data_IF_789557615972
#
_entry.id   IF_789557615972
#
_cell.length_a   1.000
_cell.length_b   1.000
_cell.length_c   1.000
_cell.angle_alpha   90.00
_cell.angle_beta   90.00
_cell.angle_gamma   90.00
#
_symmetry.space_group_name_H-M   'P 1'
#
loop_
_entity.id
_entity.type
_entity.pdbx_description
1 polymer ?
#
# COMPACT_ATOMS: atom_id res chain seq x y z
N UNK A 1 -18.73 -25.54 14.16
CA UNK A 1 -19.31 -26.01 12.53
C UNK A 1 -20.20 -25.36 11.95
N UNK A 2 -21.19 -25.29 12.96
CA UNK A 2 -22.23 -24.73 12.51
C UNK A 2 -22.73 -23.02 12.00
N UNK A 3 -22.05 -22.22 12.80
CA UNK A 3 -21.57 -20.80 12.03
C UNK A 3 -21.64 -20.44 10.49
N UNK A 4 -20.59 -21.58 10.51
CA UNK A 4 -20.14 -20.90 8.74
C UNK A 4 -20.84 -21.48 7.51
N UNK A 5 -21.63 -23.17 8.17
CA UNK A 5 -22.82 -22.97 7.23
C UNK A 5 -23.65 -22.00 7.31
N UNK A 6 -24.33 -21.43 8.28
CA UNK A 6 -25.52 -20.50 8.48
C UNK A 6 -24.90 -19.43 7.22
N UNK A 7 -23.43 -18.38 7.62
CA UNK A 7 -22.91 -17.81 7.11
C UNK A 7 -22.93 -18.04 5.55
N UNK A 8 -22.93 -19.15 5.41
CA UNK A 8 -22.75 -19.50 3.76
C UNK A 8 -24.37 -19.67 3.01
N UNK A 9 -25.37 -19.47 4.01
CA UNK A 9 -26.83 -19.62 3.48
C UNK A 9 -27.32 -21.00 3.05
N UNK A 10 -26.38 -22.05 3.69
CA UNK A 10 -27.01 -23.35 3.62
C UNK A 10 -28.50 -23.94 3.74
N UNK A 11 -29.04 -23.43 4.97
CA UNK A 11 -30.20 -23.26 5.60
C UNK A 11 -31.52 -22.61 4.69
N UNK A 12 -30.96 -21.96 3.94
CA UNK A 12 -32.31 -20.65 3.25
C UNK A 12 -32.63 -21.43 1.93
N UNK A 13 -34.03 -21.89 2.14
CA UNK A 13 -35.15 -22.41 1.15
C UNK A 13 -34.76 -21.42 -0.37
N UNK A 14 -33.92 -19.87 -0.64
CA UNK A 14 -33.05 -19.74 -1.84
C UNK A 14 -31.53 -19.72 -1.52
N UNK A 15 -31.36 -21.36 -1.65
CA UNK A 15 -30.38 -21.83 -1.52
C UNK A 15 -29.34 -21.34 -3.27
N UNK A 16 -30.59 -21.00 -4.21
CA UNK A 16 -29.93 -20.33 -5.28
C UNK A 16 -29.34 -19.02 -5.83
N UNK A 17 -30.39 -18.17 -4.75
CA UNK A 17 -30.05 -16.98 -4.76
C UNK A 17 -29.22 -16.40 -3.83
N UNK A 18 -28.87 -17.25 -3.20
CA UNK A 18 -27.68 -16.30 -1.94
C UNK A 18 -25.74 -17.36 -2.38
N UNK A 19 -26.22 -18.40 -3.66
CA UNK A 19 -25.03 -19.01 -4.25
C UNK A 19 -24.62 -18.06 -5.39
N UNK A 20 -25.78 -17.52 -6.10
CA UNK A 20 -25.53 -16.33 -7.46
C UNK A 20 -24.85 -15.17 -6.96
N UNK A 21 -25.12 -14.76 -5.54
CA UNK A 21 -25.02 -13.35 -5.02
C UNK A 21 -23.61 -13.90 -4.90
N UNK A 22 -23.13 -14.88 -3.83
CA UNK A 22 -21.53 -15.14 -3.62
C UNK A 22 -20.55 -15.14 -5.11
N UNK A 23 -21.38 -15.67 -6.11
CA UNK A 23 -20.57 -15.36 -7.14
C UNK A 23 -20.28 -14.40 -7.91
N UNK A 24 -21.02 -13.66 -8.12
CA UNK A 24 -21.23 -11.85 -8.38
C UNK A 24 -20.22 -10.98 -7.26
N UNK A 25 -20.42 -11.18 -6.31
CA UNK A 25 -18.97 -10.50 -5.53
C UNK A 25 -18.00 -11.43 -5.58
N UNK A 26 -18.04 -12.52 -5.42
CA UNK A 26 -16.17 -13.27 -6.22
C UNK A 26 -15.56 -11.98 -7.64
N UNK A 27 -16.32 -12.29 -8.15
CA UNK A 27 -16.04 -11.68 -9.79
C UNK A 27 -16.15 -10.18 -9.71
N UNK A 28 -16.84 -9.40 -9.65
CA UNK A 28 -16.84 -7.99 -8.79
C UNK A 28 -15.42 -7.65 -8.26
N UNK A 29 -15.03 -8.20 -6.84
CA UNK A 29 -13.86 -8.81 -6.28
C UNK A 29 -12.44 -9.06 -6.59
N UNK A 30 -12.50 -9.72 -8.12
CA UNK A 30 -11.33 -10.41 -9.13
C UNK A 30 -11.35 -8.47 -10.07
N UNK A 31 -12.52 -8.36 -10.79
CA UNK A 31 -12.27 -7.51 -11.62
C UNK A 31 -12.04 -5.86 -10.55
N UNK A 32 -12.16 -5.82 -9.65
CA UNK A 32 -12.08 -4.17 -8.40
C UNK A 32 -10.23 -4.82 -8.90
N UNK A 33 -9.99 -5.68 -8.37
CA UNK A 33 -8.41 -5.49 -7.75
C UNK A 33 -7.41 -5.60 -9.46
N UNK A 34 -7.76 -6.46 -10.34
CA UNK A 34 -7.33 -6.66 -11.79
C UNK A 34 -7.71 -4.51 -12.34
N UNK A 35 -8.45 -3.84 -12.18
CA UNK A 35 -8.55 -2.85 -12.80
C UNK A 35 -7.79 -1.98 -11.37
N UNK A 36 -7.36 -1.74 -10.51
CA UNK A 36 -6.33 -1.14 -9.60
C UNK A 36 -5.03 -1.47 -9.86
N UNK A 37 -4.83 -3.18 -10.16
CA UNK A 37 -3.42 -3.53 -10.52
C UNK A 37 -2.86 -3.30 -12.22
N UNK A 38 -4.37 -3.32 -13.13
CA UNK A 38 -3.70 -2.54 -14.73
C UNK A 38 -3.96 -0.75 -14.80
N UNK A 39 -4.66 0.29 -13.71
CA UNK A 39 -4.50 1.61 -13.37
C UNK A 39 -3.06 2.04 -12.77
N UNK A 40 -2.43 1.09 -12.23
CA UNK A 40 -1.25 0.91 -11.43
C UNK A 40 -0.09 1.23 -12.40
N UNK A 41 -0.34 -0.29 -13.49
CA UNK A 41 1.35 -0.55 -14.22
C UNK A 41 0.91 0.45 -15.52
N UNK A 42 -0.25 0.56 -16.05
CA UNK A 42 -0.59 1.38 -17.25
C UNK A 42 0.24 3.06 -17.09
N UNK A 43 -0.12 3.67 -15.61
CA UNK A 43 0.62 5.00 -15.49
C UNK A 43 2.37 5.09 -16.13
N UNK A 44 3.07 5.77 -16.99
CA UNK A 44 4.64 5.94 -17.26
C UNK A 44 4.51 6.94 -17.35
N UNK A 45 5.42 7.96 -16.47
CA UNK A 45 5.66 9.01 -17.08
C UNK A 45 7.36 9.33 -17.00
N UNK A 46 7.63 9.79 -18.51
CA UNK A 46 8.63 9.48 -19.10
C UNK A 46 9.42 11.38 -18.73
N UNK A 47 10.51 11.36 -18.09
CA UNK A 47 11.36 12.71 -17.55
C UNK A 47 12.83 12.97 -18.35
N UNK A 48 13.03 13.29 -19.03
CA UNK A 48 14.02 13.66 -19.56
C UNK A 48 14.74 14.97 -18.78
N UNK A 49 14.51 15.73 -18.92
CA UNK A 49 15.02 17.30 -18.01
C UNK A 49 15.46 16.79 -15.95
N UNK A 50 16.65 16.66 -16.23
CA UNK A 50 17.73 16.11 -14.41
C UNK A 50 16.58 16.99 -13.38
N UNK A 51 16.70 18.53 -14.23
CA UNK A 51 15.80 19.50 -13.03
C UNK A 51 14.42 18.69 -12.49
N UNK A 52 13.91 18.05 -12.80
CA UNK A 52 12.61 17.82 -12.50
C UNK A 52 12.71 16.32 -11.49
N UNK A 53 13.65 15.70 -11.56
CA UNK A 53 14.00 14.95 -10.43
C UNK A 53 14.57 15.11 -9.70
N UNK A 54 15.39 16.37 -9.66
CA UNK A 54 15.73 16.73 -8.48
C UNK A 54 15.20 16.00 -6.63
N UNK A 55 16.60 15.92 -5.92
CA UNK A 55 15.94 15.46 -4.41
C UNK A 55 15.76 13.64 -4.92
N UNK A 56 15.49 12.92 -5.66
CA UNK A 56 15.30 11.58 -5.66
C UNK A 56 16.53 10.78 -5.58
N UNK A 57 16.06 9.94 -4.49
CA UNK A 57 17.44 9.00 -4.51
C UNK A 57 18.02 8.14 -5.32
N UNK A 58 18.99 7.85 -5.39
CA UNK A 58 19.74 7.36 -6.71
C UNK A 58 19.41 6.03 -6.55
N UNK A 59 18.97 5.19 -5.74
CA UNK A 59 18.09 3.61 -5.61
C UNK A 59 16.96 4.39 -7.11
N UNK A 60 16.06 4.89 -6.88
CA UNK A 60 14.89 5.17 -7.11
C UNK A 60 14.73 5.68 -8.46
N UNK A 61 16.20 6.39 -9.07
CA UNK A 61 16.70 6.64 -10.18
C UNK A 61 16.98 5.70 -11.07
N UNK A 62 17.71 4.78 -10.42
CA UNK A 62 18.10 3.49 -10.92
C UNK A 62 17.18 2.55 -11.53
N UNK A 63 16.16 2.51 -10.28
CA UNK A 63 14.85 1.30 -11.36
C UNK A 63 14.19 2.37 -12.26
N UNK A 64 14.21 3.68 -11.76
CA UNK A 64 12.98 4.49 -12.95
C UNK A 64 14.66 4.29 -14.76
N UNK A 65 15.15 4.54 -14.68
CA UNK A 65 16.30 3.98 -15.76
C UNK A 65 16.00 2.77 -16.07
N UNK A 66 15.78 1.82 -15.42
CA UNK A 66 15.77 0.28 -15.99
C UNK A 66 14.41 0.32 -16.56
N UNK A 67 13.40 0.67 -15.62
CA UNK A 67 12.54 1.09 -16.21
C UNK A 67 12.15 1.76 -17.92
N UNK A 68 12.87 2.86 -18.06
CA UNK A 68 13.09 3.59 -19.30
C UNK A 68 13.69 2.55 -20.03
N UNK A 69 14.93 1.58 -19.98
CA UNK A 69 15.67 0.54 -21.04
C UNK A 69 14.84 -0.19 -21.30
N UNK A 70 14.15 -0.69 -20.41
CA UNK A 70 12.87 -1.43 -20.67
C UNK A 70 11.87 -1.15 -21.56
N UNK A 71 11.25 -0.21 -21.64
CA UNK A 71 10.91 0.66 -22.73
C UNK A 71 11.55 1.36 -24.20
N UNK A 72 12.69 1.01 -24.15
CA UNK A 72 13.39 1.39 -25.11
C UNK A 72 14.27 2.13 -25.10
N UNK A 73 14.39 2.99 -24.56
CA UNK A 73 15.57 4.00 -24.00
C UNK A 73 16.95 3.69 -23.36
N UNK A 74 16.97 2.51 -24.02
CA UNK A 74 19.00 1.76 -24.17
C UNK A 74 20.22 2.59 -23.15
N UNK A 75 19.67 3.71 -23.55
CA UNK A 75 21.18 4.93 -22.84
C UNK A 75 20.62 5.45 -21.79
N UNK A 76 19.42 4.80 -20.93
CA UNK A 76 19.39 5.51 -19.68
C UNK A 76 19.55 5.18 -18.63
N UNK A 77 19.87 5.81 -17.95
CA UNK A 77 21.07 5.69 -16.41
C UNK A 77 20.86 6.33 -15.38
N UNK A 78 20.97 6.28 -14.08
CA UNK A 78 20.57 6.61 -13.03
C UNK A 78 20.92 7.97 -12.98
N UNK A 79 22.30 8.73 -13.51
CA UNK A 79 22.83 9.90 -13.67
C UNK A 79 22.33 10.76 -14.65
N UNK A 80 22.01 10.18 -15.98
CA UNK A 80 21.30 10.84 -16.85
C UNK A 80 20.27 11.27 -17.88
N UNK A 81 19.44 10.00 -17.32
CA UNK A 81 18.41 9.40 -17.72
C UNK A 81 18.21 9.04 -19.31
N UNK A 82 17.06 8.72 -19.66
CA UNK A 82 15.70 9.31 -19.09
C UNK A 82 15.16 8.18 -18.29
N UNK A 83 14.19 8.68 -16.86
CA UNK A 83 13.63 7.95 -16.18
C UNK A 83 12.20 7.81 -16.52
N UNK A 84 11.27 6.48 -16.25
CA UNK A 84 9.87 6.13 -16.34
C UNK A 84 9.83 6.29 -14.65
N UNK A 85 8.77 6.73 -14.62
CA UNK A 85 8.30 6.84 -12.87
C UNK A 85 6.55 6.07 -13.11
N UNK A 86 6.62 5.59 -12.35
CA UNK A 86 5.34 4.56 -12.29
C UNK A 86 4.41 4.64 -11.14
N UNK A 87 3.70 3.95 -11.17
CA UNK A 87 2.51 4.25 -9.46
C UNK A 87 2.48 3.03 -8.33
N UNK A 88 3.70 2.26 -9.21
CA UNK A 88 3.98 1.18 -7.90
C UNK A 88 4.78 1.82 -6.96
N UNK A 89 4.40 1.21 -5.64
CA UNK A 89 4.22 1.39 -4.25
C UNK A 89 6.12 2.28 -3.89
N UNK A 90 7.19 1.54 -4.18
CA UNK A 90 8.00 2.03 -4.08
C UNK A 90 8.38 3.32 -4.62
N UNK A 91 8.44 3.20 -6.20
CA UNK A 91 8.06 4.69 -6.65
C UNK A 91 7.21 5.99 -6.91
N UNK A 92 6.19 5.61 -6.54
CA UNK A 92 5.33 6.54 -5.40
C UNK A 92 5.72 7.36 -4.48
N UNK A 93 5.94 6.27 -3.47
CA UNK A 93 6.58 6.62 -2.21
C UNK A 93 7.64 7.87 -2.18
N UNK A 94 8.69 7.18 -2.72
CA UNK A 94 9.93 7.94 -3.05
C UNK A 94 9.83 9.40 -3.86
N UNK A 95 9.18 9.42 -4.86
CA UNK A 95 8.58 10.74 -5.08
C UNK A 95 7.75 11.35 -4.54
N UNK A 96 6.74 11.04 -3.51
CA UNK A 96 5.94 12.11 -2.64
C UNK A 96 7.21 12.62 -1.55
N UNK A 97 7.66 12.00 -0.86
CA UNK A 97 8.86 12.14 -0.05
C UNK A 97 9.95 12.84 -0.15
N UNK A 98 10.65 12.69 -1.85
CA UNK A 98 12.04 12.93 -1.99
C UNK A 98 12.02 13.82 -3.02
N UNK A 99 11.09 14.06 -3.96
CA UNK A 99 10.93 15.12 -5.12
C UNK A 99 10.76 16.43 -4.93
N UNK A 100 12.07 17.49 -5.08
CA UNK A 100 11.75 18.23 -4.57
C UNK A 100 11.14 19.47 -5.24
N UNK A 101 10.90 19.16 -6.76
CA UNK A 101 9.54 19.69 -7.90
C UNK A 101 8.30 19.01 -7.17
N UNK A 102 8.14 20.22 -6.70
CA UNK A 102 6.24 19.77 -6.35
C UNK A 102 5.19 19.70 -7.17
N UNK A 103 5.42 20.15 -8.90
CA UNK A 103 4.74 20.18 -8.83
C UNK A 103 4.61 18.31 -9.64
N UNK A 104 6.18 17.84 -9.56
CA UNK A 104 6.13 16.64 -10.24
C UNK A 104 5.32 15.88 -8.39
N UNK A 105 5.23 16.10 -7.44
CA UNK A 105 4.81 15.45 -6.48
C UNK A 105 3.15 15.67 -6.71
N UNK A 106 2.51 16.93 -7.36
CA UNK A 106 0.99 16.72 -7.00
C UNK A 106 0.72 16.18 -8.16
N UNK A 107 1.42 15.75 -9.67
CA UNK A 107 0.98 15.20 -10.42
C UNK A 107 0.96 13.65 -10.14
N UNK A 108 2.08 13.37 -9.64
CA UNK A 108 1.80 11.67 -8.97
C UNK A 108 1.00 11.20 -7.84
N UNK A 109 0.83 12.05 -7.22
CA UNK A 109 -0.21 12.38 -5.83
C UNK A 109 -1.08 12.02 -6.31
N UNK A 110 -1.85 12.80 -7.35
CA UNK A 110 -3.37 12.76 -8.37
C UNK A 110 -3.31 11.46 -8.87
N UNK A 111 -2.19 10.89 -9.67
CA UNK A 111 -2.40 10.07 -10.74
C UNK A 111 -2.92 8.86 -9.60
N UNK A 112 -1.91 8.94 -8.40
CA UNK A 112 -2.21 7.55 -7.43
C UNK A 112 -3.39 7.78 -7.03
N UNK A 113 -3.87 8.26 -6.42
CA UNK A 113 -5.27 8.66 -5.81
C UNK A 113 -6.36 8.67 -6.86
N UNK A 114 -6.44 8.79 -8.04
CA UNK A 114 -7.17 8.63 -9.34
C UNK A 114 -7.04 7.49 -9.88
N UNK A 115 -6.52 6.48 -9.25
CA UNK A 115 -6.33 5.34 -9.76
C UNK A 115 -7.65 4.28 -10.02
N UNK A 116 -7.94 3.75 -10.55
CA UNK A 116 -9.21 3.45 -10.69
C UNK A 116 -10.07 3.90 -10.64
N UNK A 117 -10.14 5.15 -11.42
CA UNK A 117 -11.63 6.24 -11.13
C UNK A 117 -12.48 6.60 -12.10
N UNK A 118 -12.04 6.43 -13.52
CA UNK A 118 -12.66 6.70 -14.95
C UNK A 118 -12.49 5.45 -15.82
N UNK A 119 -12.94 6.01 -16.83
CA UNK A 119 -13.15 5.28 -18.20
C UNK A 119 -13.62 3.65 -17.55
N UNK A 120 -12.81 2.55 -18.70
CA UNK A 120 -12.90 1.71 -18.64
C UNK A 120 -12.57 0.80 -17.40
N UNK A 121 -11.22 1.30 -16.53
CA UNK A 121 -10.87 0.76 -15.17
C UNK A 121 -11.70 1.50 -14.10
N UNK A 122 -13.08 2.32 -14.38
CA UNK A 122 -13.63 2.68 -12.84
C UNK A 122 -13.59 1.87 -11.95
N UNK A 123 -13.71 1.90 -10.92
CA UNK A 123 -14.03 1.08 -9.87
C UNK A 123 -15.16 1.63 -9.32
N UNK A 124 -15.97 2.67 -9.72
CA UNK A 124 -16.77 3.65 -8.71
C UNK A 124 -18.15 2.40 -9.00
N UNK A 125 -18.70 2.22 -10.26
CA UNK A 125 -19.69 1.04 -10.24
C UNK A 125 -19.82 -0.35 -10.06
N UNK A 126 -18.15 -0.31 -10.07
CA UNK A 126 -18.03 -2.12 -9.23
C UNK A 126 -17.86 -1.64 -7.50
N UNK A 127 -17.78 -1.04 -6.68
CA UNK A 127 -18.43 -0.45 -5.32
C UNK A 127 -19.72 -0.07 -5.05
N UNK A 128 -20.41 0.28 -5.99
CA UNK A 128 -21.81 0.82 -5.68
C UNK A 128 -22.29 -0.73 -6.01
N UNK A 129 -22.20 -1.67 -7.11
CA UNK A 129 -22.90 -2.75 -7.05
C UNK A 129 -22.32 -4.02 -5.85
N UNK A 130 -21.40 -4.03 -5.02
CA UNK A 130 -20.65 -4.56 -4.34
C UNK A 130 -21.63 -4.37 -2.78
N UNK A 131 -21.65 -2.89 -2.74
CA UNK A 131 -22.39 -2.41 -1.39
C UNK A 131 -23.83 -3.16 -1.52
N UNK A 132 -24.27 -2.84 -2.56
CA UNK A 132 -26.02 -3.26 -3.03
C UNK A 132 -25.85 -5.20 -2.82
N UNK A 133 -25.16 -5.95 -3.09
CA UNK A 133 -24.89 -7.08 -3.34
C UNK A 133 -24.33 -7.81 -1.73
N UNK A 134 -24.27 -6.77 -1.36
CA UNK A 134 -23.33 -6.97 0.64
C UNK A 134 -24.68 -6.87 1.27
N UNK A 135 -25.14 -6.04 1.25
CA UNK A 135 -26.78 -5.50 1.57
C UNK A 135 -27.77 -6.47 1.58
N UNK A 136 -27.93 -7.08 0.42
CA UNK A 136 -28.34 -7.96 -0.03
C UNK A 136 -28.44 -9.37 0.81
N UNK A 137 -27.51 -9.88 0.62
CA UNK A 137 -26.73 -10.96 1.66
C UNK A 137 -26.73 -10.59 2.97
N UNK A 138 -26.83 -9.64 3.75
CA UNK A 138 -26.99 -9.68 5.03
C UNK A 138 -28.33 -9.77 5.39
N UNK A 139 -29.43 -9.19 4.25
CA UNK A 139 -30.80 -9.24 4.38
C UNK A 139 -31.21 -10.74 4.56
N UNK A 140 -30.59 -11.58 3.79
CA UNK A 140 -30.83 -13.36 3.65
C UNK A 140 -30.96 -13.42 4.43
N UNK A 141 -29.66 -13.39 4.80
CA UNK A 141 -29.56 -14.06 6.19
C UNK A 141 -29.71 -13.59 7.46
N UNK A 142 -31.11 -12.45 7.55
CA UNK A 142 -31.68 -12.10 8.39
C UNK A 142 -30.52 -10.84 9.65
N UNK A 143 -29.87 -10.37 8.83
CA UNK A 143 -29.31 -9.19 9.52
C UNK A 143 -29.49 -7.95 8.92
N UNK A 144 -29.38 -6.91 9.50
CA UNK A 144 -29.56 -5.52 8.93
C UNK A 144 -28.78 -4.70 7.95
N UNK A 145 -27.31 -5.22 7.74
CA UNK A 145 -25.96 -4.66 7.44
C UNK A 145 -25.15 -5.73 7.46
N UNK A 146 -24.12 -5.96 6.24
CA UNK A 146 -23.16 -6.24 5.85
C UNK A 146 -22.12 -6.71 7.20
N UNK A 147 -21.77 -5.16 8.01
CA UNK A 147 -20.93 -5.47 9.41
C UNK A 147 -21.53 -6.16 10.01
N UNK A 148 -22.70 -6.35 10.62
CA UNK A 148 -23.19 -7.23 11.39
C UNK A 148 -23.01 -8.68 10.94
N UNK A 149 -22.75 -9.21 9.33
CA UNK A 149 -22.51 -10.73 9.37
C UNK A 149 -20.94 -10.91 9.14
N UNK A 150 -20.44 -9.58 9.02
CA UNK A 150 -18.79 -9.45 8.91
C UNK A 150 -18.45 -9.61 10.43
N UNK A 151 -18.67 -9.43 10.97
CA UNK A 151 -18.96 -9.68 12.82
C UNK A 151 -19.10 -11.16 13.57
N UNK A 152 -20.42 -11.15 12.83
CA UNK A 152 -20.91 -13.03 13.60
C UNK A 152 -19.43 -13.91 13.62
N UNK A 153 -18.52 -13.79 12.74
CA UNK A 153 -17.43 -14.59 13.24
C UNK A 153 -15.91 -13.60 13.72
N UNK A 154 -16.30 -12.93 14.22
CA UNK A 154 -15.26 -11.72 14.95
C UNK A 154 -15.29 -11.92 16.39
N UNK A 155 -14.11 -11.83 17.12
CA UNK A 155 -14.27 -11.54 18.61
C UNK A 155 -15.37 -10.04 19.21
N UNK A 156 -15.12 -8.81 17.75
CA UNK A 156 -15.56 -8.12 18.41
C UNK A 156 -17.11 -7.99 17.94
N UNK A 157 -17.85 -7.11 18.42
CA UNK A 157 -19.00 -6.69 17.98
C UNK A 157 -19.12 -5.22 17.02
N UNK A 158 -20.29 -4.81 16.52
CA UNK A 158 -20.35 -4.03 16.09
C UNK A 158 -19.74 -2.38 16.97
N UNK A 159 -20.35 -2.48 18.37
CA UNK A 159 -20.28 -1.16 18.88
C UNK A 159 -18.69 -1.40 19.67
N UNK A 160 -18.28 -2.50 19.64
CA UNK A 160 -16.97 -2.83 20.52
C UNK A 160 -15.85 -1.87 19.42
N UNK A 161 -15.70 -2.11 18.47
CA UNK A 161 -14.97 -1.67 16.96
C UNK A 161 -15.30 -0.30 16.74
N UNK A 162 -16.77 0.35 16.63
CA UNK A 162 -16.82 1.71 17.06
C UNK A 162 -16.28 2.45 18.02
N UNK A 163 -16.37 1.80 19.17
CA UNK A 163 -16.03 2.39 20.72
C UNK A 163 -14.54 2.79 20.69
N UNK A 164 -13.85 1.48 19.84
CA UNK A 164 -12.23 1.51 20.00
C UNK A 164 -12.01 2.47 19.36
N UNK A 165 -12.50 2.72 17.72
CA UNK A 165 -11.80 3.23 16.65
C UNK A 165 -12.43 4.91 17.40
N UNK A 166 -13.44 4.92 17.91
CA UNK A 166 -13.42 6.16 18.45
C UNK A 166 -12.35 7.09 19.62
N UNK A 167 -12.22 6.03 20.59
CA UNK A 167 -11.02 6.22 22.17
C UNK A 167 -10.00 6.89 20.66
N UNK A 168 -9.60 6.05 19.72
CA UNK A 168 -8.26 5.93 18.95
C UNK A 168 -8.65 6.91 18.63
N UNK A 169 -9.29 7.73 17.93
CA UNK A 169 -9.21 8.85 17.43
C UNK A 169 -9.66 9.88 18.04
N UNK A 170 -10.28 9.94 19.65
CA UNK A 170 -10.04 11.39 20.48
C UNK A 170 -8.66 11.23 20.80
N UNK A 171 -8.12 10.06 21.17
CA UNK A 171 -6.66 10.23 21.58
C UNK A 171 -5.25 11.07 21.10
N UNK A 172 -6.00 10.56 19.44
CA UNK A 172 -4.77 10.98 18.46
C UNK A 172 -5.13 12.36 17.71
N UNK A 173 -6.45 12.90 17.88
CA UNK A 173 -6.92 13.96 17.23
C UNK A 173 -6.16 15.12 17.78
N UNK A 174 -5.08 15.51 18.95
CA UNK A 174 -4.79 16.94 19.02
C UNK A 174 -3.47 16.71 18.88
N UNK A 175 -2.66 15.80 19.09
CA UNK A 175 -1.58 15.43 18.02
C UNK A 175 -1.63 15.32 16.64
N UNK A 176 -2.48 15.39 15.92
CA UNK A 176 -2.39 14.68 15.16
C UNK A 176 -2.40 16.71 14.23
N UNK A 177 -3.39 17.50 14.79
CA UNK A 177 -3.43 18.49 14.63
C UNK A 177 -1.98 19.49 14.98
N UNK A 178 -2.00 19.12 16.09
CA UNK A 178 0.16 19.59 16.44
C UNK A 178 0.95 19.29 15.47
N UNK A 179 0.86 17.97 14.33
CA UNK A 179 1.80 17.17 13.74
C UNK A 179 1.64 18.30 12.47
N UNK A 180 0.24 18.54 11.94
CA UNK A 180 -0.02 19.60 10.79
C UNK A 180 0.80 20.71 10.61
N UNK A 181 0.46 21.22 12.35
CA UNK A 181 0.74 22.58 12.38
C UNK A 181 2.51 22.95 12.55
N UNK A 182 3.03 21.72 13.07
CA UNK A 182 4.85 21.29 12.99
C UNK A 182 4.97 21.57 11.89
N UNK A 183 4.67 20.67 10.75
CA UNK A 183 5.00 20.68 9.12
C UNK A 183 4.88 21.91 8.51
N UNK A 184 3.85 22.69 9.17
CA UNK A 184 3.32 24.35 8.58
C UNK A 184 4.41 24.94 8.47
N UNK A 185 4.79 25.11 10.26
CA UNK A 185 5.76 26.15 10.94
C UNK A 185 7.49 25.54 10.31
N UNK A 186 7.78 24.71 10.21
CA UNK A 186 8.90 24.15 9.69
C UNK A 186 8.76 24.15 8.15
N UNK A 187 8.07 24.20 7.49
CA UNK A 187 8.09 24.86 6.03
C UNK A 187 8.25 25.99 5.82
N UNK A 188 7.82 26.75 6.86
CA UNK A 188 7.81 28.79 7.01
C UNK A 188 9.04 28.90 7.37
N UNK A 189 9.59 28.24 8.35
CA UNK A 189 11.07 28.64 8.53
C UNK A 189 12.22 28.11 7.21
N UNK A 190 11.97 26.73 6.66
CA UNK A 190 12.95 26.93 5.23
C UNK A 190 12.48 27.78 4.36
N UNK A 191 11.58 28.83 4.36
CA UNK A 191 11.14 29.71 3.23
C UNK A 191 10.30 29.57 2.48
N UNK A 192 9.67 28.17 2.28
CA UNK A 192 9.24 27.30 1.24
C UNK A 192 7.70 28.29 0.62
N UNK A 193 7.42 28.43 -0.32
CA UNK A 193 6.50 28.90 -0.70
C UNK A 193 5.25 28.15 -0.66
N UNK A 194 4.98 26.76 -0.52
CA UNK A 194 4.19 25.93 -0.25
C UNK A 194 3.28 26.40 1.31
N UNK A 195 4.44 26.68 2.32
CA UNK A 195 3.77 27.20 3.48
C UNK A 195 2.63 27.65 3.75
N UNK A 196 2.20 28.33 2.87
CA UNK A 196 1.37 29.32 2.93
C UNK A 196 -0.49 28.15 2.12
N UNK A 197 -0.12 27.38 1.12
CA UNK A 197 -0.60 26.91 0.59
C UNK A 197 -0.68 25.33 0.85
N UNK A 198 -0.53 24.75 1.96
CA UNK A 198 -0.07 23.49 2.52
C UNK A 198 -1.22 22.19 2.08
N UNK A 199 -0.50 21.28 1.13
CA UNK A 199 -1.51 20.59 0.40
C UNK A 199 -0.88 19.43 0.51
N UNK A 200 -2.37 17.87 0.21
CA UNK A 200 -1.84 16.94 0.51
C UNK A 200 -0.33 16.13 -0.05
N UNK A 201 -0.18 16.35 -1.35
CA UNK A 201 0.96 16.32 -2.24
C UNK A 201 2.07 17.02 -1.03
N UNK A 202 1.97 17.78 -0.26
CA UNK A 202 3.63 18.52 0.55
C UNK A 202 3.61 17.92 2.08
N UNK A 203 2.70 16.59 2.44
CA UNK A 203 2.70 16.66 3.85
C UNK A 203 3.68 15.17 3.61
N UNK A 204 3.63 14.08 3.39
CA UNK A 204 5.03 13.12 3.34
C UNK A 204 6.42 14.31 2.98
N UNK A 205 6.35 15.31 1.97
CA UNK A 205 7.70 15.61 1.29
C UNK A 205 8.35 16.46 2.74
N UNK A 206 7.30 17.17 3.52
CA UNK A 206 7.80 18.24 5.00
C UNK A 206 7.85 17.18 5.87
N UNK A 207 7.11 16.31 5.88
CA UNK A 207 7.59 15.40 6.88
C UNK A 207 8.66 14.34 7.27
N UNK A 208 9.03 14.13 5.97
CA UNK A 208 10.01 13.83 5.87
C UNK A 208 11.97 14.53 6.52
N UNK A 209 11.42 15.93 5.29
CA UNK A 209 12.50 17.01 5.89
C UNK A 209 12.74 17.15 6.98
N UNK A 210 11.49 17.53 7.82
CA UNK A 210 11.44 17.63 9.16
C UNK A 210 12.09 16.59 10.43
N UNK A 211 11.86 15.16 9.76
CA UNK A 211 12.55 14.15 10.35
C UNK A 211 14.04 14.16 10.24
N UNK A 212 14.50 14.03 9.59
CA UNK A 212 15.66 14.51 9.02
C UNK A 212 16.29 15.62 9.64
N UNK A 213 15.61 16.76 9.66
CA UNK A 213 16.24 17.83 10.85
C UNK A 213 16.32 17.26 12.12
N UNK A 214 15.29 16.95 12.61
CA UNK A 214 14.68 16.54 14.04
C UNK A 214 15.82 15.38 14.56
N UNK A 215 16.05 14.64 14.10
CA UNK A 215 16.85 13.36 14.45
C UNK A 215 18.10 13.03 13.55
N UNK A 216 18.46 14.12 12.73
CA UNK A 216 19.47 13.61 12.16
C UNK A 216 20.01 12.66 11.25
N UNK A 217 18.66 11.56 10.64
CA UNK A 217 18.42 10.38 10.28
C UNK A 217 18.65 10.24 8.89
N UNK A 218 18.91 9.95 8.33
CA UNK A 218 18.72 10.08 6.72
C UNK A 218 18.44 8.71 6.10
N UNK A 219 16.98 8.78 5.64
CA UNK A 219 16.74 7.06 5.24
C UNK A 219 17.57 6.53 4.10
N UNK A 220 18.22 6.88 3.23
CA UNK A 220 19.27 6.26 2.39
C UNK A 220 20.45 5.56 3.49
N UNK A 221 21.02 6.55 4.40
CA UNK A 221 22.18 6.27 5.33
C UNK A 221 21.55 4.59 6.09
N UNK A 222 20.29 4.34 6.55
CA UNK A 222 19.69 3.03 6.78
C UNK A 222 19.96 2.25 6.27
N UNK A 223 20.02 2.49 4.50
CA UNK A 223 19.58 1.34 3.85
C UNK A 223 20.68 0.71 3.91
N UNK A 224 22.16 0.85 4.09
CA UNK A 224 23.17 0.02 4.12
C UNK A 224 23.08 -0.88 5.42
N UNK A 225 22.22 -0.78 6.30
CA UNK A 225 22.13 -1.35 7.64
C UNK A 225 21.02 -2.85 7.11
N UNK A 226 20.16 -2.67 6.53
CA UNK A 226 19.23 -3.38 6.37
C UNK A 226 19.12 -4.32 5.05
N UNK A 227 20.27 -4.95 4.61
CA UNK A 227 20.16 -5.74 3.30
C UNK A 227 19.78 -6.70 3.52
N UNK A 228 18.39 -7.20 2.49
CA UNK A 228 17.64 -8.42 3.15
C UNK A 228 18.30 -9.46 3.37
N UNK A 229 19.35 -10.30 3.05
CA UNK A 229 20.01 -11.31 3.43
C UNK A 229 19.88 -11.20 5.74
N UNK A 230 20.70 -10.05 5.59
CA UNK A 230 21.01 -9.74 7.22
C UNK A 230 19.66 -9.91 8.29
N UNK A 231 18.68 -9.49 7.38
CA UNK A 231 17.37 -8.92 7.82
C UNK A 231 16.62 -10.53 8.03
N UNK A 232 17.16 -10.89 7.15
CA UNK A 232 16.34 -12.34 7.18
C UNK A 232 17.32 -13.50 8.58
N UNK A 233 18.70 -13.27 8.43
CA UNK A 233 19.47 -13.83 9.67
C UNK A 233 19.16 -13.26 11.16
N UNK A 234 19.15 -11.94 11.00
CA UNK A 234 18.84 -11.70 12.42
C UNK A 234 17.01 -12.29 12.98
N UNK A 235 16.23 -12.78 11.67
CA UNK A 235 14.63 -12.89 11.89
C UNK A 235 14.88 -14.14 12.48
N UNK A 236 15.48 -15.04 11.29
CA UNK A 236 15.73 -16.48 12.03
C UNK A 236 16.19 -16.86 13.33
N UNK A 237 17.41 -15.96 13.45
CA UNK A 237 17.97 -15.89 15.06
C UNK A 237 17.04 -15.60 16.41
N UNK A 238 15.96 -14.83 15.66
CA UNK A 238 15.00 -13.93 16.92
C UNK A 238 13.96 -15.24 16.93
N UNK A 239 13.34 -16.05 15.94
CA UNK A 239 12.87 -17.26 15.39
C UNK A 239 13.05 -18.15 16.58
N UNK A 240 14.50 -18.88 16.36
CA UNK A 240 15.05 -19.20 17.07
C UNK A 240 15.07 -19.01 18.83
N UNK A 241 15.37 -18.04 19.00
CA UNK A 241 15.53 -17.38 19.94
C UNK A 241 14.01 -17.72 20.93
N UNK A 242 13.32 -17.32 20.03
CA UNK A 242 11.38 -17.04 21.16
C UNK A 242 10.99 -18.82 20.78
N UNK A 243 11.12 -19.40 20.20
CA UNK A 243 10.38 -21.12 19.49
C UNK A 243 11.21 -22.00 19.35
N UNK A 244 12.65 -21.94 19.67
CA UNK A 244 13.32 -23.20 19.96
C UNK A 244 13.42 -23.39 17.81
N UNK A 245 13.09 -22.72 16.81
CA UNK A 245 12.92 -23.37 15.33
C UNK A 245 14.21 -22.87 14.68
N UNK A 246 14.76 -23.70 13.82
CA UNK A 246 15.88 -23.88 13.30
C UNK A 246 15.57 -23.47 11.94
N UNK A 247 15.62 -22.45 11.14
CA UNK A 247 15.76 -21.63 9.71
C UNK A 247 16.85 -22.04 8.89
N UNK A 248 16.94 -22.95 7.71
CA UNK A 248 17.71 -23.15 7.03
C UNK A 248 17.62 -22.71 5.37
N UNK A 249 18.07 -22.19 4.77
CA UNK A 249 18.03 -22.50 3.11
C UNK A 249 17.88 -23.55 2.71
N UNK A 250 16.85 -23.46 1.97
CA UNK A 250 16.53 -25.05 0.92
C UNK A 250 16.31 -24.52 -0.31
N UNK A 251 17.22 -23.84 -0.81
CA UNK A 251 16.71 -23.34 -2.59
C UNK A 251 17.35 -24.74 -3.20
N UNK A 252 16.14 -25.24 -4.55
CA UNK A 252 16.51 -25.95 -4.94
C UNK A 252 15.37 -27.08 -4.67
N UNK A 253 15.24 -27.23 -3.31
CA UNK A 253 14.73 -28.43 -3.15
C UNK A 253 13.12 -28.42 -3.81
N UNK A 254 12.36 -27.66 -4.21
CA UNK A 254 11.76 -27.64 -5.12
C UNK A 254 11.16 -26.60 -6.39
N UNK A 255 10.29 -26.94 -6.84
CA UNK A 255 10.29 -25.90 -8.35
C UNK A 255 9.69 -24.74 -7.54
N UNK A 256 10.09 -23.49 -7.97
CA UNK A 256 9.73 -22.06 -7.62
C UNK A 256 9.14 -21.28 -8.63
N UNK A 257 8.19 -20.91 -9.48
CA UNK A 257 7.58 -20.02 -9.93
C UNK A 257 8.55 -18.74 -10.92
N UNK A 258 9.17 -18.05 -9.58
CA UNK A 258 10.34 -17.23 -10.38
C UNK A 258 11.61 -17.33 -9.64
N UNK A 259 12.57 -16.68 -10.41
CA UNK A 259 13.96 -17.14 -10.17
C UNK A 259 14.68 -16.73 -8.64
N UNK A 260 13.79 -15.12 -8.20
CA UNK A 260 13.50 -14.43 -7.01
C UNK A 260 13.34 -15.26 -5.93
N UNK A 261 12.05 -16.43 -6.07
CA UNK A 261 11.73 -16.96 -4.99
C UNK A 261 13.11 -17.81 -4.39
N UNK A 262 13.32 -17.57 -2.65
CA UNK A 262 13.71 -17.81 -2.29
C UNK A 262 12.94 -19.38 -0.54
N UNK A 263 13.31 -20.52 -1.09
CA UNK A 263 12.61 -21.91 -0.87
C UNK A 263 13.69 -21.83 1.23
N UNK A 264 13.41 -22.12 2.27
CA UNK A 264 13.85 -22.30 3.57
C UNK A 264 12.59 -23.42 3.96
N UNK A 265 14.09 -24.40 4.98
CA UNK A 265 13.48 -25.76 5.35
C UNK A 265 13.61 -24.82 6.99
N UNK A 266 12.08 -25.36 7.18
CA UNK A 266 11.92 -25.36 8.84
C UNK A 266 11.65 -26.05 9.76
N UNK A 267 12.66 -26.24 10.93
CA UNK A 267 13.17 -27.92 11.91
C UNK A 267 12.82 -27.03 13.04
N UNK A 268 11.76 -28.35 14.33
CA UNK A 268 11.84 -27.89 15.77
C UNK A 268 13.83 -28.10 16.06
N UNK A 269 13.61 -26.95 16.89
CA UNK A 269 15.00 -27.13 17.97
C UNK A 269 14.84 -28.46 18.65
N UNK A 270 16.02 -29.35 19.12
CA UNK A 270 16.29 -30.78 19.91
C UNK A 270 16.06 -30.16 21.45
#
# INVERSE_FOLDING_TARGET
MHTNFYLAGLQLYIYNISTLVLKDLSDLSRKFGDNVLKATTIFEKLITDKKEIEGLPYLTLSLAAEKAISKGHENATAKYGPWIITLDEPCFLSVIKHAKNRKLRKEIYCAYRTRASSGELDNTPIIDQILKLRLEKAKLLGFNNYAEVSMASKMATLDQAQELLEKLRNACWDIANTDVQDLKDFCKRQGALEADDFNSWDFMFWSERLRESKYEIYEDNLRAYFPLPRVLDGLFELVNKLFGIHVEAADGSMPVWHKDVRVFSVKEGS
#
